data_IF_698100451939
#
_entry.id   IF_698100451939
#
_cell.length_a   1.000
_cell.length_b   1.000
_cell.length_c   1.000
_cell.angle_alpha   90.00
_cell.angle_beta   90.00
_cell.angle_gamma   90.00
#
_symmetry.space_group_name_H-M   'P 1'
#
loop_
_entity.id
_entity.type
_entity.pdbx_description
1 polymer ?
#
# COMPACT_ATOMS: atom_id res chain seq x y z
N UNK A 1 2.25 -0.34 -43.79
CA UNK A 1 1.43 -0.29 -42.84
C UNK A 1 1.97 -0.25 -41.22
N UNK A 2 1.24 1.18 -41.01
CA UNK A 2 1.39 1.82 -39.81
C UNK A 2 0.78 1.04 -38.72
N UNK A 3 1.49 0.28 -37.63
CA UNK A 3 0.33 -0.44 -36.11
C UNK A 3 1.02 0.97 -35.18
N UNK A 4 0.04 1.61 -35.15
CA UNK A 4 -0.10 2.77 -33.88
C UNK A 4 -0.58 2.03 -32.77
N UNK A 5 0.49 1.48 -32.20
CA UNK A 5 0.80 0.98 -30.81
C UNK A 5 -0.32 2.31 -29.55
N UNK A 6 -1.04 2.35 -29.47
CA UNK A 6 -1.77 3.34 -28.52
C UNK A 6 -0.82 2.90 -27.13
N UNK A 7 -0.51 3.84 -26.70
CA UNK A 7 0.08 3.58 -25.53
C UNK A 7 -1.09 3.87 -24.56
N UNK A 8 -1.30 2.95 -23.91
CA UNK A 8 -2.76 2.86 -22.77
C UNK A 8 -2.06 3.51 -21.33
N UNK A 9 -1.98 4.95 -21.18
CA UNK A 9 -1.50 5.57 -19.60
C UNK A 9 -2.21 4.39 -18.86
N UNK A 10 -2.12 3.61 -17.99
CA UNK A 10 -2.19 2.68 -17.31
C UNK A 10 -2.07 3.90 -15.94
N UNK A 11 -3.00 4.49 -15.63
CA UNK A 11 -2.60 5.21 -14.35
C UNK A 11 -2.68 4.34 -13.49
N UNK A 12 -1.04 3.97 -12.98
CA UNK A 12 -0.94 3.68 -12.00
C UNK A 12 -1.56 3.71 -10.92
N UNK A 13 -2.52 3.29 -10.52
CA UNK A 13 -3.59 3.16 -9.22
C UNK A 13 -2.95 2.73 -8.10
N UNK A 14 -2.70 3.39 -7.16
CA UNK A 14 -1.92 3.13 -5.51
C UNK A 14 -3.15 2.02 -4.68
N UNK A 15 -2.33 1.18 -3.91
CA UNK A 15 -3.14 0.83 -2.70
C UNK A 15 -1.98 0.68 -1.57
N UNK A 16 -2.58 1.44 -0.21
CA UNK A 16 -1.61 1.77 0.47
C UNK A 16 -1.80 1.06 2.02
N UNK A 17 -0.74 -0.18 2.02
CA UNK A 17 -1.18 -1.25 3.54
C UNK A 17 -0.99 -0.85 4.45
N UNK A 18 -1.74 -0.68 5.11
CA UNK A 18 -1.61 -0.07 6.55
C UNK A 18 -2.38 -1.46 7.44
N UNK A 19 -0.97 -2.07 8.40
CA UNK A 19 -0.93 -3.13 9.35
C UNK A 19 0.05 -3.62 10.22
N UNK A 20 -0.12 -4.02 10.97
CA UNK A 20 1.22 -4.36 11.92
C UNK A 20 2.01 -4.56 11.05
N UNK A 21 3.53 -4.61 11.95
CA UNK A 21 4.38 -4.90 10.79
C UNK A 21 5.64 -6.32 11.77
N UNK A 22 6.26 -7.22 10.97
CA UNK A 22 6.97 -8.36 11.85
C UNK A 22 6.22 -9.69 11.39
N UNK A 23 7.41 -10.98 11.53
CA UNK A 23 6.83 -11.86 11.84
C UNK A 23 5.70 -12.23 10.84
N UNK A 24 4.77 -13.19 11.83
CA UNK A 24 3.66 -13.80 10.77
C UNK A 24 2.76 -12.54 10.09
N UNK A 25 2.58 -11.01 9.90
CA UNK A 25 2.12 -9.96 9.21
C UNK A 25 3.10 -10.11 8.25
N UNK A 26 4.46 -10.16 7.87
CA UNK A 26 5.30 -10.06 7.00
C UNK A 26 5.19 -11.06 5.97
N UNK A 27 4.54 -12.30 6.52
CA UNK A 27 3.99 -13.18 5.81
C UNK A 27 2.59 -13.23 5.05
N UNK A 28 1.84 -12.47 5.65
CA UNK A 28 0.59 -12.28 4.90
C UNK A 28 0.85 -10.46 4.11
N UNK A 29 1.34 -10.05 4.46
CA UNK A 29 1.74 -9.19 3.22
C UNK A 29 2.28 -9.53 1.93
N UNK A 30 3.21 -10.40 2.01
CA UNK A 30 3.81 -11.11 1.07
C UNK A 30 3.51 -12.44 0.29
N UNK A 31 2.51 -12.72 0.66
CA UNK A 31 1.48 -13.93 0.62
C UNK A 31 0.36 -13.96 0.10
N UNK A 32 -0.15 -12.65 1.01
CA UNK A 32 -1.77 -12.65 0.47
C UNK A 32 -2.04 -11.20 0.13
N UNK A 33 -1.40 -10.29 0.94
CA UNK A 33 -1.97 -8.89 0.07
C UNK A 33 -1.27 -8.59 -1.00
N UNK A 34 0.29 -8.57 -1.41
CA UNK A 34 0.61 -8.26 -2.33
C UNK A 34 0.22 -8.61 -3.52
N UNK A 35 -0.21 -10.39 -3.96
CA UNK A 35 -0.36 -10.90 -4.47
C UNK A 35 -1.82 -10.32 -4.52
N UNK A 36 -2.57 -10.30 -4.19
CA UNK A 36 -4.37 -9.66 -4.37
C UNK A 36 -4.76 -8.44 -4.79
N UNK A 37 -3.64 -7.52 -4.12
CA UNK A 37 -4.04 -5.74 -4.63
C UNK A 37 -2.88 -5.65 -5.84
N UNK A 38 -2.03 -6.45 -6.41
CA UNK A 38 -1.47 -6.79 -8.29
C UNK A 38 -2.26 -7.08 -8.64
N UNK A 39 -3.23 -8.59 -8.38
CA UNK A 39 -4.36 -9.11 -9.42
C UNK A 39 -4.95 -7.95 -9.77
N UNK A 40 -5.53 -7.02 -8.72
CA UNK A 40 -6.45 -6.10 -8.89
C UNK A 40 -6.08 -4.71 -10.03
N UNK A 41 -4.65 -4.82 -10.43
CA UNK A 41 -4.46 -3.90 -10.97
C UNK A 41 -3.66 -2.65 -10.56
N UNK A 42 -3.62 -2.65 -9.03
CA UNK A 42 -3.23 -1.71 -7.91
C UNK A 42 -1.36 -1.55 -7.68
N UNK A 43 -0.86 -0.80 -7.25
CA UNK A 43 0.64 -1.10 -6.79
C UNK A 43 0.62 -0.78 -5.15
N UNK A 44 0.69 -1.93 -4.46
CA UNK A 44 1.11 -2.39 -3.31
C UNK A 44 2.08 -1.22 -2.42
N UNK A 45 1.70 -0.62 -2.07
CA UNK A 45 2.84 0.43 -1.00
C UNK A 45 2.68 0.06 0.73
N UNK A 46 3.22 -0.50 1.62
CA UNK A 46 3.27 -0.60 3.05
C UNK A 46 3.82 0.93 3.76
N UNK A 47 3.14 1.13 4.54
CA UNK A 47 3.65 2.24 5.37
C UNK A 47 5.08 2.25 6.18
N UNK A 48 5.15 1.43 6.42
CA UNK A 48 6.89 0.68 6.75
C UNK A 48 7.73 0.89 6.11
N UNK A 49 7.76 0.45 4.96
CA UNK A 49 8.18 0.33 3.89
C UNK A 49 9.33 1.70 3.40
N UNK A 50 8.35 2.59 3.92
CA UNK A 50 8.82 4.12 3.12
C UNK A 50 9.46 4.71 4.77
N UNK A 51 9.94 4.15 5.58
CA UNK A 51 11.07 4.83 6.25
C UNK A 51 11.92 5.57 6.17
N UNK A 52 11.54 6.76 6.04
CA UNK A 52 13.06 8.13 6.04
C UNK A 52 12.81 8.76 8.13
N UNK A 53 14.21 8.15 8.21
CA UNK A 53 13.98 8.44 9.40
C UNK A 53 13.94 10.09 9.39
N UNK A 54 12.87 10.51 10.34
CA UNK A 54 12.22 11.65 10.80
C UNK A 54 10.56 12.30 11.16
N UNK A 55 9.50 11.37 10.23
CA UNK A 55 8.45 11.87 10.31
C UNK A 55 7.30 10.94 9.82
N UNK A 56 6.96 9.76 10.29
CA UNK A 56 6.59 8.88 9.77
C UNK A 56 4.75 9.25 9.38
N UNK A 57 4.58 10.35 10.95
CA UNK A 57 2.81 10.49 10.39
C UNK A 57 2.70 11.36 9.60
N UNK A 58 3.56 12.16 9.24
CA UNK A 58 3.43 12.72 7.88
C UNK A 58 3.23 12.41 6.48
N UNK A 59 4.32 11.10 6.36
CA UNK A 59 4.28 10.10 5.42
C UNK A 59 3.05 9.91 5.18
N UNK A 60 2.35 8.78 6.21
CA UNK A 60 1.61 8.28 6.37
C UNK A 60 0.42 9.09 5.81
N UNK A 61 0.19 10.48 6.62
CA UNK A 61 -0.75 11.26 5.80
C UNK A 61 -0.81 11.77 4.37
N UNK A 62 0.59 11.92 3.88
CA UNK A 62 0.65 12.05 2.67
C UNK A 62 0.01 11.17 1.55
N UNK A 63 0.85 9.46 2.09
CA UNK A 63 -0.14 8.34 1.15
C UNK A 63 -1.34 7.73 1.54
N UNK A 64 -2.05 8.19 2.47
CA UNK A 64 -3.34 8.26 2.71
C UNK A 64 -4.25 8.84 1.83
N UNK A 65 -3.97 10.15 1.63
CA UNK A 65 -3.97 11.25 0.50
C UNK A 65 -4.25 10.81 -1.06
N UNK A 66 -2.92 10.05 -0.77
CA UNK A 66 -2.28 10.26 -2.70
C UNK A 66 -3.14 8.64 -2.85
N UNK A 67 -3.46 8.14 -2.17
CA UNK A 67 -4.03 6.48 -2.41
C UNK A 67 -5.43 6.34 -2.96
N UNK A 68 -5.55 5.54 -3.72
CA UNK A 68 -6.39 5.43 -4.57
C UNK A 68 -7.25 3.97 -3.81
N UNK A 69 -6.99 3.69 -2.93
CA UNK A 69 -7.18 2.69 -2.04
C UNK A 69 -6.03 2.26 -0.80
N UNK A 70 -7.37 2.25 0.07
CA UNK A 70 -6.53 1.98 1.56
C UNK A 70 -6.83 0.50 2.18
N UNK A 71 -5.85 -0.37 2.44
CA UNK A 71 -6.16 -1.64 2.67
C UNK A 71 -5.35 -1.49 4.32
N UNK A 72 -6.34 -1.67 5.01
CA UNK A 72 -6.51 -1.31 6.83
C UNK A 72 -6.65 -2.99 7.45
N UNK A 73 -5.68 -3.59 7.72
CA UNK A 73 -5.35 -4.83 9.00
C UNK A 73 -5.22 -4.12 10.36
N UNK A 74 -6.36 -4.26 11.25
CA UNK A 74 -6.82 -3.85 12.47
C UNK A 74 -6.53 -4.89 13.51
N UNK A 75 -5.90 -6.07 13.13
CA UNK A 75 -5.32 -7.34 13.58
C UNK A 75 -4.92 -6.61 14.94
N UNK A 76 -5.07 -6.99 16.54
CA UNK A 76 -4.58 -7.12 17.68
C UNK A 76 -5.00 -5.49 18.48
N UNK A 77 -5.80 -4.66 17.93
CA UNK A 77 -5.48 -3.16 17.97
C UNK A 77 -4.43 -2.33 18.00
N UNK A 78 -3.56 -2.50 16.87
CA UNK A 78 -2.30 -1.81 16.37
C UNK A 78 -2.41 -0.18 16.67
N UNK A 79 -1.66 0.88 17.83
CA UNK A 79 -2.17 1.88 17.52
C UNK A 79 -0.94 2.79 16.20
N UNK A 80 -0.75 1.95 15.70
CA UNK A 80 -0.59 2.32 14.46
C UNK A 80 -1.63 2.54 13.45
N UNK A 81 -2.59 2.01 13.50
CA UNK A 81 -3.44 1.60 12.51
C UNK A 81 -4.94 2.65 13.59
N UNK A 82 -4.99 2.14 14.65
CA UNK A 82 -5.92 3.21 15.25
C UNK A 82 -5.68 4.18 16.27
N UNK A 83 -5.52 4.99 15.97
CA UNK A 83 -5.35 6.95 16.85
C UNK A 83 -6.89 6.94 17.91
N UNK A 84 -6.49 6.83 19.17
CA UNK A 84 -7.23 7.13 20.34
C UNK A 84 -7.33 8.63 20.51
#
# INVERSE_FOLDING_TARGET
MTTNKKTNFVTDKSCFIIMPFGGLFDSYKNDIYVPAINNAGLIPTRADDLYRSGNIVNDIWNFTKKADVILADLTNKNPNVFMN
#
